data_IF_024480681641
#
_entry.id   IF_024480681641
#
_cell.length_a   1.000
_cell.length_b   1.000
_cell.length_c   1.000
_cell.angle_alpha   90.00
_cell.angle_beta   90.00
_cell.angle_gamma   90.00
#
_symmetry.space_group_name_H-M   'P 1'
#
loop_
_entity.id
_entity.type
_entity.pdbx_description
1 polymer ?
#
# COMPACT_ATOMS: atom_id res chain seq x y z
N UNK A 1 -3.80 20.93 -5.53
CA UNK A 1 -4.67 22.08 -6.31
C UNK A 1 -5.77 21.28 -5.86
N UNK A 2 -7.39 21.89 -5.09
CA UNK A 2 -8.54 21.69 -4.79
C UNK A 2 -8.95 21.46 -6.34
N UNK A 3 -9.48 20.83 -6.51
CA UNK A 3 -10.92 20.56 -7.87
C UNK A 3 -12.32 20.85 -7.23
N UNK A 4 -12.59 21.49 -8.44
CA UNK A 4 -14.11 22.40 -7.83
C UNK A 4 -14.60 21.70 -8.98
N UNK A 5 -15.43 20.41 -8.45
CA UNK A 5 -17.09 20.51 -9.46
C UNK A 5 -18.06 21.49 -9.33
N UNK A 6 -18.05 22.16 -10.65
CA UNK A 6 -18.87 23.33 -10.82
C UNK A 6 -20.08 22.53 -12.00
N UNK A 7 -21.37 23.48 -11.92
CA UNK A 7 -22.46 23.44 -12.78
C UNK A 7 -22.61 25.24 -13.25
N UNK A 8 -22.67 24.74 -14.28
CA UNK A 8 -22.39 26.76 -15.00
C UNK A 8 -23.24 26.94 -16.12
N UNK A 9 -23.67 27.80 -16.44
CA UNK A 9 -24.67 27.85 -17.45
C UNK A 9 -24.04 28.64 -18.85
N UNK A 10 -23.64 28.07 -20.02
CA UNK A 10 -23.27 28.61 -20.87
C UNK A 10 -24.22 29.56 -21.80
N UNK A 11 -23.64 30.39 -22.52
CA UNK A 11 -24.30 31.41 -23.22
C UNK A 11 -25.96 30.88 -24.02
N UNK A 12 -25.68 30.06 -24.23
CA UNK A 12 -27.22 29.10 -24.87
C UNK A 12 -28.41 28.86 -23.76
N UNK A 13 -27.82 29.04 -22.38
CA UNK A 13 -29.28 28.68 -21.74
C UNK A 13 -28.88 27.20 -21.13
N UNK A 14 -27.78 26.39 -21.68
CA UNK A 14 -27.46 25.39 -21.72
C UNK A 14 -26.61 24.81 -20.54
N UNK A 15 -27.13 24.17 -19.36
CA UNK A 15 -26.31 23.63 -17.99
C UNK A 15 -25.39 22.66 -18.20
N UNK A 16 -23.68 23.04 -18.42
CA UNK A 16 -22.53 22.52 -18.19
C UNK A 16 -22.40 22.12 -16.98
N UNK A 17 -22.02 20.68 -17.03
CA UNK A 17 -21.35 20.55 -15.66
C UNK A 17 -19.58 20.01 -16.08
N UNK A 18 -19.42 20.48 -15.09
CA UNK A 18 -17.39 20.36 -15.43
C UNK A 18 -16.76 19.56 -13.89
N UNK A 19 -15.26 19.65 -14.28
CA UNK A 19 -14.52 19.92 -13.17
C UNK A 19 -13.25 20.38 -13.68
N UNK A 20 -13.02 21.33 -12.45
CA UNK A 20 -12.05 22.18 -13.11
C UNK A 20 -11.31 22.51 -11.75
N UNK A 21 -9.97 22.73 -11.87
CA UNK A 21 -8.90 22.66 -10.59
C UNK A 21 -8.61 23.89 -10.76
N UNK A 22 -8.95 25.28 -9.49
CA UNK A 22 -8.90 26.54 -9.01
C UNK A 22 -7.84 26.13 -7.78
N UNK A 23 -7.23 27.61 -7.51
CA UNK A 23 -7.01 28.07 -6.38
C UNK A 23 -7.97 28.24 -5.28
N UNK A 24 -9.23 28.99 -5.65
CA UNK A 24 -10.22 29.31 -5.02
C UNK A 24 -11.36 29.36 -6.18
N UNK A 25 -12.81 29.85 -5.45
CA UNK A 25 -14.07 29.82 -6.08
C UNK A 25 -13.78 30.94 -7.05
N UNK A 26 -13.33 32.21 -6.89
CA UNK A 26 -13.41 33.53 -7.44
C UNK A 26 -12.39 33.33 -8.67
N UNK A 27 -11.34 32.20 -8.83
CA UNK A 27 -10.24 32.14 -9.65
C UNK A 27 -11.34 30.81 -10.65
N UNK A 28 -12.06 30.06 -10.39
CA UNK A 28 -13.05 29.10 -10.86
C UNK A 28 -14.12 30.28 -11.77
N UNK A 29 -14.85 31.19 -10.70
CA UNK A 29 -15.77 31.96 -11.99
C UNK A 29 -14.87 32.82 -12.86
N UNK A 30 -13.84 33.43 -12.61
CA UNK A 30 -12.84 34.25 -13.44
C UNK A 30 -12.17 33.31 -14.99
N UNK A 31 -11.88 31.78 -14.64
CA UNK A 31 -11.79 31.19 -15.75
C UNK A 31 -13.10 30.55 -16.50
N UNK A 32 -14.33 30.16 -15.64
CA UNK A 32 -15.71 29.78 -16.42
C UNK A 32 -16.02 31.26 -17.59
N UNK A 33 -15.80 32.65 -17.17
CA UNK A 33 -16.36 33.65 -17.69
C UNK A 33 -15.29 34.03 -18.66
N UNK A 34 -14.29 33.38 -19.03
CA UNK A 34 -13.29 33.10 -20.13
C UNK A 34 -13.60 32.49 -21.33
N UNK A 35 -14.59 31.40 -21.04
CA UNK A 35 -15.23 30.39 -21.84
C UNK A 35 -16.90 30.83 -21.88
N UNK A 36 -17.32 31.80 -22.00
CA UNK A 36 -18.85 32.23 -21.91
C UNK A 36 -19.73 31.32 -20.93
N UNK A 37 -19.42 30.83 -19.99
CA UNK A 37 -20.33 30.35 -19.05
C UNK A 37 -20.22 30.90 -17.93
N UNK A 38 -21.47 30.78 -16.63
CA UNK A 38 -21.57 31.44 -15.55
C UNK A 38 -21.64 30.51 -14.77
N UNK A 39 -21.10 30.51 -13.24
CA UNK A 39 -21.35 29.43 -12.36
C UNK A 39 -22.60 29.63 -11.80
N UNK A 40 -23.27 28.48 -11.82
CA UNK A 40 -24.74 28.19 -10.78
C UNK A 40 -23.96 27.54 -9.57
N UNK A 41 -23.09 26.62 -9.11
CA UNK A 41 -22.96 26.13 -7.92
C UNK A 41 -21.47 25.67 -8.44
N UNK A 42 -20.62 26.10 -7.48
CA UNK A 42 -19.70 24.99 -7.12
C UNK A 42 -19.69 24.34 -5.81
N UNK A 43 -18.76 22.65 -5.35
CA UNK A 43 -18.59 22.31 -4.52
C UNK A 43 -17.31 22.19 -4.79
N UNK A 44 -16.75 22.85 -3.44
CA UNK A 44 -15.41 22.20 -3.08
C UNK A 44 -15.37 20.74 -3.27
N UNK A 45 -14.56 19.72 -3.74
CA UNK A 45 -14.61 18.29 -3.52
C UNK A 45 -13.17 18.24 -3.19
N UNK A 46 -12.93 18.73 -2.29
CA UNK A 46 -11.66 17.93 -1.31
C UNK A 46 -11.49 16.50 -1.73
N UNK A 47 -10.37 16.53 -3.06
CA UNK A 47 -9.96 14.77 -2.75
C UNK A 47 -9.26 14.37 -1.99
N UNK A 48 -9.45 14.28 -0.80
CA UNK A 48 -9.54 13.42 0.22
C UNK A 48 -9.96 12.13 -0.08
N UNK A 49 -10.39 11.82 -1.49
CA UNK A 49 -10.46 10.43 -1.80
C UNK A 49 -9.40 9.44 -1.22
N UNK A 50 -9.76 8.13 -0.19
CA UNK A 50 -8.68 7.46 0.14
C UNK A 50 -8.11 6.98 -1.09
N UNK A 51 -7.22 7.64 -1.63
CA UNK A 51 -7.00 7.07 -2.60
C UNK A 51 -5.70 5.75 -2.85
N UNK A 52 -5.97 5.08 -2.49
CA UNK A 52 -5.12 3.44 -2.04
C UNK A 52 -4.72 3.13 -3.48
N UNK A 53 -5.30 3.77 -4.47
CA UNK A 53 -4.40 3.72 -6.04
C UNK A 53 -3.25 4.64 -6.41
N UNK A 54 -2.37 4.90 -5.43
CA UNK A 54 -1.41 6.48 -5.14
C UNK A 54 -0.33 5.49 -5.52
N UNK A 55 -0.23 3.80 -4.48
CA UNK A 55 0.83 3.43 -4.03
C UNK A 55 1.54 2.64 -5.53
N UNK A 56 2.71 2.63 -6.09
CA UNK A 56 3.31 2.14 -6.73
C UNK A 56 3.28 0.79 -6.82
N UNK A 57 3.36 0.17 -7.13
CA UNK A 57 3.48 -1.54 -7.36
C UNK A 57 5.18 -1.39 -7.63
N UNK A 58 5.87 -2.46 -6.51
CA UNK A 58 6.89 -3.32 -6.71
C UNK A 58 7.41 -3.37 -8.04
N UNK A 59 6.58 -4.16 -8.85
CA UNK A 59 6.63 -4.76 -10.30
C UNK A 59 6.58 -3.50 -11.41
N UNK A 60 5.97 -2.79 -11.32
CA UNK A 60 6.38 -0.83 -12.09
C UNK A 60 7.00 -0.39 -11.51
N UNK A 61 7.80 -0.51 -10.07
CA UNK A 61 9.10 0.29 -10.26
C UNK A 61 10.07 -0.80 -10.58
N UNK A 62 10.35 -1.92 -10.17
CA UNK A 62 11.21 -3.00 -10.89
C UNK A 62 11.50 -2.62 -12.52
N UNK A 63 9.61 -2.54 -13.38
CA UNK A 63 9.94 -2.20 -14.91
C UNK A 63 10.53 -1.17 -15.13
N UNK A 64 10.41 0.31 -14.06
CA UNK A 64 10.88 1.68 -14.32
C UNK A 64 12.78 1.58 -13.67
N UNK A 65 13.48 0.59 -13.30
CA UNK A 65 14.78 0.66 -13.17
C UNK A 65 15.64 -0.25 -14.43
N UNK A 66 14.73 -0.95 -14.50
CA UNK A 66 15.43 -2.04 -16.05
C UNK A 66 14.66 -1.16 -17.03
N UNK A 67 14.01 -0.29 -17.70
CA UNK A 67 13.88 0.65 -18.30
C UNK A 67 15.13 1.54 -18.74
N UNK A 68 15.08 2.33 -17.23
CA UNK A 68 16.42 3.10 -17.02
C UNK A 68 17.66 2.40 -17.05
N UNK A 69 17.95 1.34 -16.76
CA UNK A 69 19.19 0.96 -17.34
C UNK A 69 19.46 0.35 -18.80
N UNK A 70 18.76 0.15 -19.46
CA UNK A 70 18.64 -0.28 -20.76
C UNK A 70 18.59 0.92 -21.83
N UNK A 71 17.66 2.32 -21.18
CA UNK A 71 18.10 3.51 -21.89
C UNK A 71 19.56 3.77 -21.66
N UNK A 72 19.68 3.66 -20.57
CA UNK A 72 20.99 4.86 -20.09
C UNK A 72 22.23 3.86 -20.46
N UNK A 73 22.17 2.43 -20.76
CA UNK A 73 23.42 1.92 -20.98
C UNK A 73 23.62 1.84 -22.69
N UNK A 74 21.88 2.29 -23.31
CA UNK A 74 22.13 2.85 -24.67
C UNK A 74 22.69 3.94 -25.00
N UNK A 75 23.09 4.92 -23.92
CA UNK A 75 23.32 6.59 -23.82
C UNK A 75 21.90 6.89 -25.05
N UNK A 76 20.50 6.92 -24.48
CA UNK A 76 19.82 7.57 -24.60
C UNK A 76 19.04 8.47 -23.84
N UNK A 77 18.67 9.73 -24.47
CA UNK A 77 18.56 10.94 -23.38
C UNK A 77 17.51 10.40 -21.95
N UNK A 78 17.72 10.55 -21.12
CA UNK A 78 17.09 10.18 -20.19
C UNK A 78 15.35 10.77 -19.94
N UNK A 79 15.49 11.73 -20.12
CA UNK A 79 13.91 12.21 -20.70
C UNK A 79 13.23 11.75 -21.44
N UNK A 80 13.63 11.38 -22.96
CA UNK A 80 12.92 10.27 -23.21
C UNK A 80 12.58 9.17 -22.93
N UNK A 81 13.32 8.28 -21.98
CA UNK A 81 12.87 7.22 -21.65
C UNK A 81 11.87 7.17 -20.45
N UNK A 82 11.90 8.15 -19.97
CA UNK A 82 10.84 8.54 -18.57
C UNK A 82 9.70 9.14 -19.26
N UNK A 83 9.58 9.75 -20.44
CA UNK A 83 8.54 9.54 -21.62
C UNK A 83 7.65 8.67 -21.57
N UNK A 84 8.77 7.85 -22.82
CA UNK A 84 8.56 6.55 -23.37
C UNK A 84 7.97 5.47 -22.17
N UNK A 85 8.45 5.50 -20.98
CA UNK A 85 8.08 4.94 -19.93
C UNK A 85 6.86 4.97 -19.35
N UNK A 86 6.91 6.85 -19.20
CA UNK A 86 4.97 7.13 -19.07
C UNK A 86 4.20 6.68 -19.26
N UNK A 87 4.16 6.58 -20.67
CA UNK A 87 3.38 6.56 -22.26
C UNK A 87 3.20 4.74 -21.92
N UNK A 88 3.63 4.23 -22.18
CA UNK A 88 3.08 2.61 -21.48
C UNK A 88 2.96 2.14 -20.04
N UNK A 89 3.28 2.55 -19.14
CA UNK A 89 2.45 2.36 -17.89
C UNK A 89 0.99 2.46 -17.82
N UNK A 90 0.37 1.41 -17.09
CA UNK A 90 -0.71 0.98 -16.94
C UNK A 90 -1.70 1.75 -15.75
N UNK A 91 -0.44 2.07 -14.54
CA UNK A 91 -0.49 2.39 -13.32
C UNK A 91 -0.50 3.48 -13.02
N UNK A 92 -2.14 4.27 -12.84
CA UNK A 92 -2.04 5.80 -13.26
C UNK A 92 -1.58 6.58 -11.95
N UNK A 93 -1.75 5.80 -10.84
CA UNK A 93 -0.03 6.66 -9.71
C UNK A 93 0.86 6.84 -10.30
N UNK A 94 1.51 6.13 -10.71
CA UNK A 94 2.93 5.89 -11.16
C UNK A 94 3.43 7.14 -12.40
N UNK A 95 1.80 6.83 -13.48
CA UNK A 95 1.93 7.89 -14.87
C UNK A 95 2.12 9.19 -14.06
N UNK A 96 1.83 9.81 -12.95
CA UNK A 96 1.62 10.82 -12.31
C UNK A 96 2.41 11.05 -11.69
N UNK A 97 3.04 10.51 -11.17
CA UNK A 97 4.82 10.57 -10.66
C UNK A 97 5.66 10.89 -11.53
N UNK A 98 5.48 10.03 -12.50
CA UNK A 98 6.79 9.69 -14.22
C UNK A 98 6.57 11.31 -14.86
N UNK A 99 5.17 11.70 -14.38
CA UNK A 99 4.70 12.81 -15.48
C UNK A 99 5.72 14.41 -14.36
N UNK A 100 5.35 13.94 -13.20
CA UNK A 100 6.15 14.98 -12.23
C UNK A 100 7.59 15.14 -12.14
N UNK A 101 8.21 13.62 -12.83
CA UNK A 101 9.47 13.68 -12.60
C UNK A 101 10.16 14.43 -13.93
N UNK A 102 9.52 14.42 -15.05
CA UNK A 102 9.71 14.64 -16.60
C UNK A 102 9.88 16.15 -16.35
N UNK A 103 8.57 16.72 -15.69
CA UNK A 103 8.67 18.51 -15.71
C UNK A 103 9.65 19.20 -14.49
N UNK A 104 9.90 18.45 -14.04
CA UNK A 104 11.43 18.56 -12.67
C UNK A 104 12.79 18.75 -13.12
N UNK A 105 12.78 17.28 -14.04
CA UNK A 105 13.99 17.22 -14.86
C UNK A 105 13.91 18.21 -16.20
N UNK A 106 13.15 18.66 -17.06
CA UNK A 106 12.71 19.45 -18.16
C UNK A 106 13.41 20.84 -17.30
N UNK A 107 13.09 20.96 -15.93
CA UNK A 107 13.46 22.10 -15.43
C UNK A 107 14.62 22.52 -14.81
N UNK A 108 15.71 21.48 -15.05
CA UNK A 108 16.96 21.23 -14.44
C UNK A 108 16.90 20.68 -13.02
N UNK A 109 15.98 20.26 -12.81
CA UNK A 109 16.70 19.53 -11.45
C UNK A 109 17.63 18.08 -11.70
N UNK A 110 18.53 17.53 -11.02
CA UNK A 110 18.85 16.10 -11.23
C UNK A 110 17.45 14.91 -11.04
N UNK A 111 17.45 14.00 -11.71
CA UNK A 111 16.59 12.56 -11.25
C UNK A 111 16.78 12.27 -9.82
N UNK A 112 17.67 12.49 -9.08
CA UNK A 112 17.25 12.09 -7.70
C UNK A 112 16.74 12.94 -7.04
N UNK A 113 16.74 14.61 -7.34
CA UNK A 113 16.07 15.91 -6.54
C UNK A 113 14.65 15.54 -6.77
N UNK A 114 14.92 15.20 -8.29
CA UNK A 114 13.48 14.88 -8.98
C UNK A 114 12.37 13.65 -8.20
N UNK A 115 12.80 12.63 -7.51
CA UNK A 115 12.89 11.50 -6.73
C UNK A 115 12.28 11.62 -5.50
N UNK A 116 13.31 12.90 -4.43
CA UNK A 116 12.85 12.93 -3.42
C UNK A 116 11.40 13.75 -2.93
N UNK A 117 11.09 14.49 -3.96
CA UNK A 117 9.70 15.14 -4.21
C UNK A 117 9.16 13.71 -4.05
N UNK A 118 8.89 12.55 -4.24
CA UNK A 118 8.02 11.52 -4.70
C UNK A 118 8.23 10.70 -3.07
N UNK A 119 8.42 10.50 -2.19
CA UNK A 119 8.85 9.61 -0.74
C UNK A 119 8.08 8.18 -0.91
N UNK A 120 6.99 8.29 -1.22
CA UNK A 120 5.60 7.14 -1.31
C UNK A 120 6.81 6.53 -2.35
N UNK A 121 7.48 6.49 -3.20
CA UNK A 121 7.65 5.43 -4.05
C UNK A 121 8.99 5.31 -4.23
N UNK A 122 9.93 6.45 -4.11
CA UNK A 122 11.26 6.35 -4.06
C UNK A 122 11.59 6.64 -2.50
N UNK A 123 12.47 5.77 -1.88
CA UNK A 123 12.92 5.58 -0.01
C UNK A 123 14.25 6.18 -0.17
N UNK A 124 14.48 6.97 0.51
CA UNK A 124 15.69 7.66 0.55
C UNK A 124 16.74 6.98 -0.13
N UNK A 125 17.00 5.56 0.19
CA UNK A 125 18.25 4.40 0.26
C UNK A 125 18.75 4.75 -1.35
N UNK A 126 16.77 4.58 -1.97
CA UNK A 126 17.02 4.17 -3.65
C UNK A 126 17.13 5.93 -4.17
N UNK A 127 16.91 6.77 -3.91
CA UNK A 127 17.34 8.16 -4.23
C UNK A 127 19.04 8.54 -3.60
N UNK A 128 19.48 8.07 -3.06
CA UNK A 128 21.03 8.19 -2.86
C UNK A 128 21.78 7.42 -3.60
N UNK A 129 21.47 6.48 -3.66
CA UNK A 129 21.97 5.25 -4.61
C UNK A 129 21.81 5.78 -6.61
N UNK A 130 20.58 6.39 -6.73
CA UNK A 130 20.81 7.32 -7.74
C UNK A 130 21.73 8.33 -7.89
N UNK A 131 21.46 9.20 -6.92
CA UNK A 131 22.78 10.33 -7.10
C UNK A 131 23.35 10.25 -7.19
N UNK A 132 24.38 8.91 -6.22
CA UNK A 132 25.79 8.43 -6.51
C UNK A 132 25.88 8.16 -7.92
N UNK A 133 25.21 7.66 -8.61
CA UNK A 133 24.92 6.96 -10.10
C UNK A 133 24.83 8.15 -11.20
N UNK A 134 24.26 9.14 -10.95
CA UNK A 134 24.17 10.57 -11.75
C UNK A 134 25.69 11.17 -11.44
N UNK A 135 26.15 11.13 -10.29
CA UNK A 135 27.62 12.23 -9.98
C UNK A 135 28.97 11.13 -10.53
N UNK A 136 28.29 9.85 -10.46
CA UNK A 136 29.84 9.58 -11.39
C UNK A 136 29.40 8.54 -12.23
N UNK A 137 28.29 9.19 -13.16
CA UNK A 137 27.75 8.73 -14.40
C UNK A 137 27.72 7.08 -14.62
N UNK A 138 27.28 6.24 -13.61
CA UNK A 138 26.84 4.93 -13.84
C UNK A 138 25.86 4.72 -13.73
N UNK A 139 25.18 5.39 -13.70
CA UNK A 139 23.54 5.37 -13.46
C UNK A 139 23.23 3.91 -13.93
N UNK A 140 23.60 3.67 -15.19
CA UNK A 140 23.12 2.24 -16.02
C UNK A 140 23.28 0.81 -14.73
N UNK A 141 24.34 1.10 -14.00
CA UNK A 141 25.12 0.05 -13.39
C UNK A 141 24.14 -0.05 -11.96
N UNK A 142 23.89 1.08 -11.15
CA UNK A 142 22.98 1.38 -9.94
C UNK A 142 21.37 0.84 -10.51
N UNK A 143 20.71 1.39 -11.79
CA UNK A 143 19.52 0.42 -12.33
C UNK A 143 19.38 -0.97 -12.20
N UNK A 144 20.91 -1.32 -12.53
CA UNK A 144 20.72 -3.14 -12.57
C UNK A 144 20.43 -3.40 -11.08
N UNK A 145 21.40 -2.78 -10.35
CA UNK A 145 21.27 -3.11 -8.93
C UNK A 145 20.25 -3.44 -7.86
N UNK A 146 19.55 -1.87 -8.02
CA UNK A 146 18.26 -1.65 -8.00
C UNK A 146 17.37 -2.60 -8.27
N UNK A 147 17.25 -3.22 -9.29
CA UNK A 147 16.44 -3.84 -10.50
C UNK A 147 16.80 -5.61 -9.47
N UNK A 148 17.86 -5.88 -9.67
CA UNK A 148 18.17 -7.42 -8.72
C UNK A 148 17.60 -7.10 -7.20
N UNK A 149 17.97 -6.13 -6.64
CA UNK A 149 17.54 -6.12 -5.27
C UNK A 149 16.13 -5.95 -5.25
N UNK A 150 15.24 -5.36 -5.99
CA UNK A 150 13.90 -5.35 -5.87
C UNK A 150 13.17 -6.75 -5.84
N UNK A 151 13.63 -7.27 -7.17
CA UNK A 151 13.33 -8.34 -7.46
C UNK A 151 13.50 -9.52 -6.45
N UNK A 152 14.63 -9.60 -5.88
CA UNK A 152 15.09 -10.83 -4.47
C UNK A 152 13.65 -10.08 -3.67
N UNK A 153 13.93 -8.79 -2.96
CA UNK A 153 12.57 -8.36 -2.05
C UNK A 153 11.56 -9.07 -2.77
N UNK A 154 11.00 -8.68 -4.20
CA UNK A 154 9.76 -9.06 -4.06
C UNK A 154 9.27 -10.71 -4.43
N UNK A 155 10.49 -11.35 -4.52
CA UNK A 155 10.86 -13.16 -4.52
C UNK A 155 10.70 -13.24 -2.89
N UNK A 156 11.01 -13.13 -2.15
CA UNK A 156 10.97 -13.00 -0.83
C UNK A 156 9.52 -12.74 -0.39
N UNK A 157 8.86 -11.71 -0.53
CA UNK A 157 7.96 -11.61 -0.32
C UNK A 157 6.44 -12.28 -0.63
N UNK A 158 6.73 -13.58 -1.69
CA UNK A 158 5.60 -13.83 -2.62
C UNK A 158 6.45 -15.30 -1.96
N UNK A 159 7.25 -15.71 -1.37
CA UNK A 159 7.23 -16.86 -0.96
C UNK A 159 6.92 -16.87 0.42
N UNK A 160 7.14 -15.72 1.28
CA UNK A 160 6.65 -15.48 2.53
C UNK A 160 5.11 -15.49 2.84
N UNK A 161 4.49 -14.65 1.78
CA UNK A 161 3.33 -14.57 1.43
C UNK A 161 2.49 -16.41 1.02
N UNK A 162 2.84 -17.16 -0.07
CA UNK A 162 2.82 -18.66 0.06
C UNK A 162 2.91 -19.47 1.07
N UNK A 163 3.81 -19.42 2.10
CA UNK A 163 4.03 -20.05 3.56
C UNK A 163 3.17 -19.58 4.51
N UNK A 164 2.59 -18.49 4.28
CA UNK A 164 1.42 -17.82 5.47
C UNK A 164 0.02 -18.66 5.31
N UNK A 165 0.17 -18.46 3.65
CA UNK A 165 -1.63 -18.92 2.92
C UNK A 165 -1.72 -19.84 3.62
N UNK A 166 -1.52 -20.84 3.38
CA UNK A 166 -1.86 -22.14 3.15
C UNK A 166 -2.42 -22.38 5.17
N UNK A 167 -1.28 -22.21 6.01
CA UNK A 167 -1.80 -22.13 7.39
C UNK A 167 -3.13 -21.45 7.51
N UNK A 168 -2.89 -20.55 6.90
CA UNK A 168 -4.02 -19.39 7.72
C UNK A 168 -5.70 -19.81 6.46
N UNK A 169 -5.32 -20.33 6.12
CA UNK A 169 -6.42 -21.06 4.63
C UNK A 169 -7.24 -22.17 5.56
N UNK A 170 -5.93 -23.34 6.51
CA UNK A 170 -6.71 -24.53 6.93
C UNK A 170 -7.29 -23.92 8.58
N UNK A 171 -6.23 -22.67 8.96
CA UNK A 171 -6.45 -22.40 10.23
C UNK A 171 -8.89 -21.81 9.98
N UNK A 172 -8.45 -21.33 8.96
CA UNK A 172 -9.96 -20.84 8.88
C UNK A 172 -10.90 -22.01 8.74
N UNK A 173 -10.53 -23.05 8.60
CA UNK A 173 -11.51 -24.15 8.05
C UNK A 173 -11.80 -24.95 9.14
N UNK A 174 -10.52 -25.39 10.11
CA UNK A 174 -10.86 -25.96 11.08
C UNK A 174 -11.56 -24.72 12.22
N UNK A 175 -11.65 -23.48 12.18
CA UNK A 175 -12.03 -22.99 13.00
C UNK A 175 -13.23 -22.41 12.65
N UNK A 176 -13.94 -22.51 11.59
CA UNK A 176 -15.53 -23.03 11.17
C UNK A 176 -16.10 -24.12 11.53
N UNK A 177 -15.41 -24.76 11.15
CA UNK A 177 -15.84 -26.81 11.70
C UNK A 177 -16.32 -26.22 13.46
N UNK A 178 -15.12 -26.23 14.30
CA UNK A 178 -15.22 -26.18 15.80
C UNK A 178 -16.73 -24.91 15.81
N UNK A 179 -16.37 -23.70 15.29
CA UNK A 179 -17.74 -23.06 15.66
C UNK A 179 -18.93 -23.66 14.95
N UNK A 180 -19.21 -24.23 14.36
CA UNK A 180 -20.37 -25.01 13.27
C UNK A 180 -20.68 -26.00 14.45
N UNK A 181 -19.62 -26.92 14.90
CA UNK A 181 -20.46 -27.80 15.70
C UNK A 181 -20.43 -27.53 17.49
N UNK A 182 -19.99 -25.78 17.56
CA UNK A 182 -20.33 -25.66 18.99
C UNK A 182 -21.78 -24.64 18.81
N UNK A 183 -21.89 -24.09 17.62
CA UNK A 183 -23.17 -23.63 17.62
C UNK A 183 -24.48 -24.36 17.40
N UNK A 184 -24.03 -25.42 16.64
CA UNK A 184 -25.51 -26.39 16.17
C UNK A 184 -25.33 -27.82 16.93
N UNK A 185 -24.06 -28.69 17.00
CA UNK A 185 -24.28 -29.99 17.71
C UNK A 185 -23.86 -29.83 18.85
N UNK A 186 -23.36 -29.23 19.47
CA UNK A 186 -23.35 -29.29 21.10
C UNK A 186 -24.36 -28.95 21.86
N UNK A 187 -25.26 -27.91 21.21
CA UNK A 187 -26.88 -27.79 22.10
C UNK A 187 -27.92 -29.06 21.83
N UNK A 188 -27.26 -29.36 20.84
CA UNK A 188 -28.52 -30.94 20.52
C UNK A 188 -28.20 -32.17 21.25
N UNK A 189 -26.98 -32.21 21.50
CA UNK A 189 -26.36 -33.46 22.76
C UNK A 189 -26.55 -33.17 23.87
N UNK A 190 -26.49 -31.74 24.09
CA UNK A 190 -26.78 -31.38 26.17
C UNK A 190 -28.29 -31.26 26.03
N UNK A 191 -29.11 -31.25 24.86
CA UNK A 191 -30.77 -31.70 24.87
C UNK A 191 -30.70 -33.30 25.29
N UNK A 192 -30.49 -33.51 24.65
CA UNK A 192 -30.30 -35.42 25.10
C UNK A 192 -30.19 -35.40 26.27
N UNK A 193 -28.98 -35.32 26.58
CA UNK A 193 -29.03 -35.62 27.94
C UNK A 193 -29.68 -34.99 29.31
N UNK A 194 -30.03 -34.22 28.97
CA UNK A 194 -30.79 -33.67 29.78
C UNK A 194 -32.07 -34.16 30.06
N UNK A 195 -32.69 -34.84 28.87
CA UNK A 195 -34.05 -35.90 28.97
C UNK A 195 -33.80 -36.90 29.05
N UNK A 196 -32.62 -37.40 29.09
CA UNK A 196 -32.09 -38.76 29.87
C UNK A 196 -32.37 -38.28 31.35
N UNK A 197 -32.39 -37.44 31.71
CA UNK A 197 -32.19 -37.30 33.29
C UNK A 197 -31.28 -37.44 34.02
N UNK A 198 -29.73 -37.40 33.54
CA UNK A 198 -28.94 -37.27 34.23
C UNK A 198 -28.02 -35.97 34.38
N UNK A 199 -27.43 -35.14 35.39
CA UNK A 199 -26.54 -34.65 35.95
C UNK A 199 -25.56 -34.13 34.92
N UNK A 200 -25.69 -33.14 34.27
CA UNK A 200 -24.66 -32.70 33.36
C UNK A 200 -23.06 -32.76 34.25
N UNK A 201 -22.29 -33.47 34.11
CA UNK A 201 -20.97 -33.20 34.13
C UNK A 201 -20.06 -31.55 34.56
N UNK A 202 -19.00 -31.50 35.38
CA UNK A 202 -18.32 -30.12 35.25
C UNK A 202 -18.04 -30.17 34.04
N UNK A 203 -17.44 -30.69 33.37
CA UNK A 203 -16.47 -30.40 31.90
C UNK A 203 -17.50 -29.79 31.11
N UNK A 204 -19.03 -30.87 30.69
CA UNK A 204 -19.79 -30.35 30.25
C UNK A 204 -20.68 -29.31 30.29
N UNK A 205 -20.85 -28.79 31.42
CA UNK A 205 -21.34 -27.35 31.93
C UNK A 205 -20.23 -26.33 31.81
N UNK A 206 -18.62 -26.41 31.46
CA UNK A 206 -18.35 -25.10 31.24
C UNK A 206 -18.20 -25.31 29.63
N UNK A 207 -18.46 -26.28 29.07
CA UNK A 207 -18.38 -26.47 27.54
C UNK A 207 -19.68 -25.60 27.01
N UNK A 208 -21.22 -25.70 27.57
CA UNK A 208 -22.04 -25.03 27.70
C UNK A 208 -21.88 -23.61 27.80
N UNK A 209 -21.55 -23.14 29.17
CA UNK A 209 -20.64 -21.80 29.59
C UNK A 209 -20.18 -21.31 28.00
N UNK A 210 -19.21 -21.77 27.67
CA UNK A 210 -18.41 -21.45 26.34
C UNK A 210 -19.10 -21.34 25.15
N UNK A 211 -20.47 -22.43 25.07
CA UNK A 211 -20.97 -22.41 24.00
C UNK A 211 -21.77 -21.34 23.88
N UNK A 212 -22.43 -20.92 24.68
CA UNK A 212 -23.36 -19.63 24.83
C UNK A 212 -23.06 -18.65 25.10
N UNK A 213 -21.88 -18.56 25.55
CA UNK A 213 -21.13 -17.18 25.06
C UNK A 213 -20.63 -17.08 23.85
N UNK A 214 -19.78 -17.82 23.03
CA UNK A 214 -20.27 -18.15 21.29
C UNK A 214 -21.07 -17.50 20.80
N UNK A 215 -22.22 -18.18 20.85
CA UNK A 215 -23.35 -18.43 20.67
C UNK A 215 -24.49 -16.93 20.67
N UNK A 216 -24.18 -16.38 21.66
CA UNK A 216 -25.04 -14.87 22.12
C UNK A 216 -24.66 -14.12 21.84
N UNK A 217 -23.11 -14.07 21.22
CA UNK A 217 -22.17 -12.82 21.03
C UNK A 217 -21.44 -12.92 19.41
N UNK A 218 -21.71 -14.30 18.91
CA UNK A 218 -21.50 -14.38 17.22
C UNK A 218 -21.22 -13.29 16.37
N UNK A 219 -21.94 -12.19 16.62
CA UNK A 219 -21.89 -11.31 15.81
C UNK A 219 -20.41 -10.24 16.41
N UNK A 220 -20.42 -10.00 17.21
CA UNK A 220 -19.21 -9.57 17.74
C UNK A 220 -17.48 -11.01 18.03
N UNK A 221 -17.71 -11.99 18.14
CA UNK A 221 -16.97 -12.74 18.03
C UNK A 221 -15.95 -13.26 17.05
N UNK A 222 -16.67 -13.57 15.60
CA UNK A 222 -16.42 -13.72 13.99
C UNK A 222 -15.79 -13.08 14.12
N UNK A 223 -16.01 -11.34 13.69
CA UNK A 223 -15.66 -9.82 13.39
C UNK A 223 -14.21 -9.52 14.20
N UNK A 224 -14.41 -10.08 15.68
CA UNK A 224 -13.63 -9.46 16.54
C UNK A 224 -12.05 -9.73 16.17
N UNK A 225 -11.30 -10.99 15.68
CA UNK A 225 -9.82 -11.30 15.41
C UNK A 225 -9.53 -10.09 14.30
N UNK A 226 -10.37 -10.48 12.76
CA UNK A 226 -9.77 -9.38 11.98
C UNK A 226 -10.17 -8.00 12.08
N UNK A 227 -11.12 -7.55 13.10
CA UNK A 227 -11.60 -6.43 13.33
C UNK A 227 -9.96 -5.71 14.65
N UNK A 228 -9.66 -6.35 15.41
CA UNK A 228 -8.79 -6.31 16.19
C UNK A 228 -7.31 -5.68 15.46
N UNK A 229 -7.17 -7.06 14.48
CA UNK A 229 -6.24 -7.00 13.64
C UNK A 229 -6.25 -5.93 12.65
N UNK A 230 -7.12 -4.90 11.98
CA UNK A 230 -7.35 -3.98 11.18
C UNK A 230 -7.23 -2.73 12.00
N UNK A 231 -7.89 -2.78 13.45
CA UNK A 231 -7.42 -1.59 14.24
C UNK A 231 -6.25 -1.39 14.95
N UNK A 232 -5.43 -2.52 15.11
CA UNK A 232 -3.86 -2.72 15.25
C UNK A 232 -2.95 -1.95 14.56
N UNK A 233 -3.29 -2.59 12.73
CA UNK A 233 -2.65 -1.96 11.55
C UNK A 233 -3.07 -0.63 11.52
N UNK A 234 -4.28 -0.20 11.65
CA UNK A 234 -4.87 1.07 11.37
C UNK A 234 -4.00 2.11 12.54
N UNK A 235 -4.04 1.81 13.81
CA UNK A 235 -3.33 2.52 14.70
C UNK A 235 -2.36 2.90 15.16
N UNK A 236 -1.14 1.89 14.19
CA UNK A 236 0.45 1.60 14.12
C UNK A 236 0.81 2.55 13.18
N UNK A 237 0.04 2.90 12.44
CA UNK A 237 0.03 3.66 11.40
C UNK A 237 0.03 5.64 11.60
N UNK A 238 -0.99 5.47 12.77
CA UNK A 238 -1.40 6.68 13.12
C UNK A 238 -0.40 7.47 14.40
N UNK A 239 0.31 6.00 14.78
CA UNK A 239 1.13 6.37 16.68
C UNK A 239 2.35 5.51 16.18
N UNK A 240 3.56 6.76 16.26
CA UNK A 240 4.60 6.27 15.80
C UNK A 240 5.19 4.86 17.33
N UNK A 241 4.70 5.65 18.51
CA UNK A 241 4.68 4.59 19.96
C UNK A 241 3.89 3.34 19.19
N UNK A 242 3.11 3.54 18.94
CA UNK A 242 2.56 1.75 18.62
C UNK A 242 2.97 1.36 17.23
N UNK A 243 3.70 2.05 16.49
CA UNK A 243 4.28 1.27 15.51
C UNK A 243 6.05 0.62 15.99
N UNK A 244 6.47 0.77 17.35
CA UNK A 244 7.69 0.51 18.04
C UNK A 244 7.29 -0.94 18.67
N UNK A 245 6.10 -0.55 19.25
CA UNK A 245 5.67 -1.84 19.99
C UNK A 245 5.17 -2.97 18.86
N UNK A 246 4.41 -2.50 18.05
CA UNK A 246 4.10 -3.85 17.23
C UNK A 246 5.50 -3.85 16.47
N UNK A 247 6.23 -3.13 15.81
CA UNK A 247 7.33 -3.81 15.36
C UNK A 247 8.15 -4.60 16.69
N UNK A 248 8.31 -4.20 17.74
CA UNK A 248 8.70 -5.31 18.66
C UNK A 248 8.79 -6.56 18.97
N UNK A 249 6.99 -6.80 18.81
CA UNK A 249 6.22 -7.49 19.17
C UNK A 249 6.29 -8.67 17.94
N UNK A 250 6.27 -8.27 16.47
CA UNK A 250 6.82 -9.15 15.45
C UNK A 250 7.99 -9.57 15.44
N UNK A 251 9.13 -8.82 15.97
CA UNK A 251 10.21 -9.14 15.79
C UNK A 251 10.68 -10.28 16.85
N UNK A 252 9.52 -10.10 17.95
CA UNK A 252 9.88 -11.07 19.03
C UNK A 252 9.14 -12.39 18.94
N UNK A 253 7.90 -12.28 17.90
CA UNK A 253 7.39 -13.69 18.08
C UNK A 253 7.99 -14.64 17.15
N UNK A 254 8.52 -16.02 17.74
CA UNK A 254 8.87 -17.20 17.92
C UNK A 254 8.88 -17.70 15.99
N UNK A 255 7.60 -17.27 15.63
CA UNK A 255 7.86 -18.31 13.89
C UNK A 255 8.12 -16.85 13.11
N UNK A 256 7.73 -15.71 13.45
CA UNK A 256 8.04 -14.64 11.85
C UNK A 256 9.53 -14.07 12.45
N UNK A 257 9.26 -13.64 14.11
CA UNK A 257 11.09 -13.00 13.82
C UNK A 257 12.13 -13.21 13.19
N UNK A 258 12.64 -13.96 13.43
CA UNK A 258 13.82 -15.08 12.81
C UNK A 258 13.78 -14.44 11.49
N UNK A 259 12.43 -14.78 10.71
CA UNK A 259 12.24 -14.88 9.08
C UNK A 259 12.69 -12.71 8.41
N UNK A 260 12.08 -11.94 9.62
CA UNK A 260 11.59 -10.70 9.10
C UNK A 260 13.26 -10.16 9.51
N UNK A 261 13.64 -10.53 10.61
CA UNK A 261 15.53 -10.00 11.05
C UNK A 261 16.25 -10.86 10.09
N UNK A 262 16.24 -11.62 9.28
CA UNK A 262 17.49 -12.23 8.55
C UNK A 262 16.77 -11.01 7.26
N UNK A 263 15.52 -11.15 6.77
CA UNK A 263 15.37 -10.06 5.47
C UNK A 263 15.85 -8.68 5.87
N UNK A 264 15.66 -8.38 6.66
CA UNK A 264 15.85 -6.69 7.44
C UNK A 264 17.66 -6.78 7.32
N UNK A 265 18.46 -7.66 7.44
CA UNK A 265 19.58 -7.79 7.98
C UNK A 265 20.83 -7.93 6.64
N UNK A 266 19.76 -8.78 5.86
CA UNK A 266 20.50 -9.07 4.44
C UNK A 266 19.96 -7.61 3.38
N UNK A 267 18.84 -7.12 3.63
CA UNK A 267 18.56 -5.72 2.95
C UNK A 267 19.56 -4.74 3.04
N UNK A 268 20.22 -4.73 4.57
CA UNK A 268 20.97 -3.83 5.27
C UNK A 268 22.51 -4.04 4.59
N UNK A 269 22.71 -5.27 4.37
CA UNK A 269 23.82 -5.45 4.00
C UNK A 269 24.13 -5.65 1.98
N UNK A 270 23.16 -5.30 1.66
CA UNK A 270 22.99 -5.24 0.35
C UNK A 270 22.89 -3.59 -0.32
N UNK A 271 22.18 -2.90 0.99
CA UNK A 271 22.38 -1.70 0.60
C UNK A 271 23.74 -1.21 0.99
N UNK A 272 24.87 -1.28 2.19
CA UNK A 272 26.13 -1.12 2.49
C UNK A 272 26.54 -1.56 1.45
N UNK A 273 26.81 -2.78 1.18
CA UNK A 273 27.59 -3.38 -0.43
C UNK A 273 27.54 -2.44 -1.54
N UNK A 274 26.09 -2.19 -1.84
CA UNK A 274 26.09 -1.02 -3.03
C UNK A 274 26.80 0.21 -2.75
N UNK A 275 26.47 1.20 -1.71
CA UNK A 275 27.02 2.08 -1.38
C UNK A 275 28.36 2.32 -1.54
N UNK A 276 29.08 1.38 -0.46
CA UNK A 276 30.84 0.98 -0.32
C UNK A 276 31.39 0.95 -1.76
N UNK A 277 30.84 -0.14 -2.73
CA UNK A 277 30.92 -0.05 -4.21
C UNK A 277 31.14 0.89 -5.15
N UNK A 278 30.15 1.82 -4.58
CA UNK A 278 29.29 3.64 -5.39
C UNK A 278 30.84 4.26 -4.56
N UNK A 279 31.46 4.43 -3.98
CA UNK A 279 32.45 4.91 -3.64
C UNK A 279 32.17 5.68 -2.51
N UNK A 280 31.29 5.60 -1.87
CA UNK A 280 31.66 6.27 -0.16
C UNK A 280 32.51 5.28 0.75
N UNK A 281 33.06 6.12 1.14
CA UNK A 281 33.96 5.93 2.47
C UNK A 281 33.51 6.41 3.38
#
# INVERSE_FOLDING_TARGET
>A
MPTFAYRAVDAGGKIVEGQLDAPNESALEARLRQSDAELLRCKTRTSRRFDRRRKVTRHDLIGFCFHMEQVSRAGLPMLEALTDLRDSITHPGFREVLSSLIISVEGGKKLSQAMEDHPETFDDVFVNLVSVGEETGELAEVMTKLTESLKWQDELMSQAKSIVLYPAFVGVVVISVLLFMMIYVVPQMVDFIREMGQALPLHTRALIAFSNFIVGNWWWVIPAPPLFFLLLSWSAKRDERMRYRVDSWKLNFWYTGPIVSKIILSRFASYFALLYSAGLD
#
